data_IF_038283670898
#
_entry.id   IF_038283670898
#
_cell.length_a   1.000
_cell.length_b   1.000
_cell.length_c   1.000
_cell.angle_alpha   90.00
_cell.angle_beta   90.00
_cell.angle_gamma   90.00
#
_symmetry.space_group_name_H-M   'P 1'
#
loop_
_entity.id
_entity.type
_entity.pdbx_description
1 polymer ?
#
# COMPACT_ATOMS: atom_id res chain seq x y z
N UNK A 1 7.13 19.41 -20.07
CA UNK A 1 5.64 18.74 -20.27
C UNK A 1 4.96 19.00 -19.53
N UNK A 2 3.40 19.59 -19.66
CA UNK A 2 2.74 20.89 -19.64
C UNK A 2 1.59 20.09 -18.16
N UNK A 3 1.89 21.30 -17.02
CA UNK A 3 0.83 21.19 -16.01
C UNK A 3 -0.47 21.48 -16.42
N UNK A 4 -1.34 21.25 -16.65
CA UNK A 4 -2.58 21.38 -17.07
C UNK A 4 -3.95 21.60 -15.89
N UNK A 5 -4.68 22.34 -15.85
CA UNK A 5 -4.65 23.05 -14.93
C UNK A 5 -6.24 22.60 -13.95
N UNK A 6 -6.05 23.26 -12.35
CA UNK A 6 -7.25 23.29 -11.78
C UNK A 6 -8.24 24.28 -12.23
N UNK A 7 -9.67 23.88 -12.53
CA UNK A 7 -10.59 24.16 -13.16
C UNK A 7 -11.83 23.49 -13.09
N UNK A 8 -12.77 23.72 -12.63
CA UNK A 8 -13.90 25.18 -11.62
C UNK A 8 -14.83 25.17 -11.08
N UNK A 9 -15.19 25.48 -9.94
CA UNK A 9 -15.94 25.34 -9.23
C UNK A 9 -16.82 26.86 -9.59
N UNK A 10 -18.04 26.26 -9.96
CA UNK A 10 -19.21 27.68 -10.68
C UNK A 10 -20.44 26.80 -10.38
N UNK A 11 -21.39 26.71 -9.71
CA UNK A 11 -22.75 25.93 -9.50
C UNK A 11 -23.83 26.84 -10.65
N UNK A 12 -23.95 26.24 -12.10
CA UNK A 12 -24.76 26.28 -12.42
C UNK A 12 -24.99 25.14 -13.74
N UNK A 13 -26.11 24.86 -14.55
CA UNK A 13 -27.54 24.62 -13.77
C UNK A 13 -27.05 22.98 -14.21
N UNK A 14 -28.09 22.07 -13.53
CA UNK A 14 -28.44 20.77 -13.78
C UNK A 14 -28.74 20.11 -15.09
N UNK A 15 -27.91 20.03 -16.24
CA UNK A 15 -28.57 19.43 -17.63
C UNK A 15 -28.55 17.36 -17.49
N UNK A 16 -28.97 17.40 -17.57
CA UNK A 16 -29.77 15.73 -17.46
C UNK A 16 -29.01 15.15 -18.76
N UNK A 17 -27.87 14.95 -19.21
CA UNK A 17 -27.33 13.80 -19.81
C UNK A 17 -26.82 12.45 -19.21
N UNK A 18 -27.48 11.51 -19.67
CA UNK A 18 -27.45 10.11 -19.49
C UNK A 18 -26.30 9.49 -21.08
N UNK A 19 -25.63 10.42 -20.28
CA UNK A 19 -23.88 9.67 -21.17
C UNK A 19 -23.78 8.46 -20.32
N UNK A 20 -23.46 7.17 -21.20
CA UNK A 20 -22.69 6.75 -20.17
C UNK A 20 -21.16 7.02 -19.95
N UNK A 21 -21.00 6.86 -18.30
CA UNK A 21 -19.79 7.18 -18.14
C UNK A 21 -19.29 6.09 -18.67
N UNK A 22 -17.76 6.45 -19.51
CA UNK A 22 -17.54 5.60 -19.98
C UNK A 22 -16.58 4.99 -18.56
N UNK A 23 -16.15 3.70 -18.55
CA UNK A 23 -15.70 3.34 -17.46
C UNK A 23 -14.43 3.35 -17.43
N UNK A 24 -13.88 4.69 -17.10
CA UNK A 24 -12.38 4.53 -16.92
C UNK A 24 -11.83 3.92 -16.55
N UNK A 25 -11.38 2.86 -17.71
CA UNK A 25 -10.01 1.79 -17.43
C UNK A 25 -9.08 1.78 -16.36
N UNK A 26 -9.80 2.32 -15.18
CA UNK A 26 -8.83 2.75 -13.91
C UNK A 26 -7.71 1.87 -14.02
N UNK A 27 -6.39 2.14 -13.55
CA UNK A 27 -5.51 1.25 -13.89
C UNK A 27 -5.43 0.67 -12.95
N UNK A 28 -5.20 -0.95 -12.96
CA UNK A 28 -5.27 -2.09 -12.20
C UNK A 28 -4.21 -1.68 -11.38
N UNK A 29 -3.85 -1.89 -9.29
CA UNK A 29 -3.24 -2.06 -8.96
C UNK A 29 -2.30 -3.01 -8.62
N UNK A 30 -2.72 -4.34 -9.22
CA UNK A 30 -2.34 -5.72 -9.92
C UNK A 30 -1.43 -5.47 -10.68
N UNK A 31 -1.59 -4.76 -11.79
CA UNK A 31 -0.48 -4.44 -13.04
C UNK A 31 0.59 -3.40 -12.66
N UNK A 32 0.44 -2.68 -11.80
CA UNK A 32 1.15 -1.71 -11.38
C UNK A 32 1.74 -2.49 -11.04
N UNK A 33 2.04 -3.12 -9.68
CA UNK A 33 2.69 -4.24 -8.97
C UNK A 33 3.39 -5.28 -9.76
N UNK A 34 2.85 -5.83 -10.47
CA UNK A 34 3.61 -6.62 -11.52
C UNK A 34 4.32 -6.22 -12.27
N UNK A 35 3.78 -5.12 -12.98
CA UNK A 35 5.09 -4.22 -13.76
C UNK A 35 6.52 -3.62 -12.73
N UNK A 36 5.86 -3.21 -11.23
CA UNK A 36 7.03 -2.91 -10.94
C UNK A 36 8.38 -4.26 -10.83
N UNK A 37 7.56 -5.10 -10.34
CA UNK A 37 7.82 -6.83 -9.88
C UNK A 37 9.13 -7.09 -11.60
N UNK A 38 8.51 -6.68 -12.99
CA UNK A 38 8.72 -7.33 -13.95
C UNK A 38 10.63 -5.72 -13.80
N UNK A 39 10.01 -4.77 -13.41
CA UNK A 39 10.96 -3.49 -13.68
C UNK A 39 12.71 -3.98 -12.53
N UNK A 40 12.16 -4.38 -11.33
CA UNK A 40 13.32 -4.65 -10.75
C UNK A 40 14.08 -6.32 -11.02
N UNK A 41 13.28 -7.14 -11.88
CA UNK A 41 13.81 -8.02 -11.88
C UNK A 41 14.77 -7.60 -13.48
N UNK A 42 14.62 -6.45 -13.97
CA UNK A 42 15.36 -6.30 -15.62
C UNK A 42 16.23 -5.39 -14.83
N UNK A 43 16.26 -4.77 -13.61
CA UNK A 43 17.36 -3.93 -13.18
C UNK A 43 18.28 -4.71 -12.29
N UNK A 44 18.30 -6.21 -11.50
CA UNK A 44 18.82 -6.82 -11.06
C UNK A 44 19.92 -7.85 -12.31
N UNK A 45 19.18 -7.74 -13.06
CA UNK A 45 19.77 -8.33 -14.42
C UNK A 45 20.76 -7.44 -14.99
N UNK A 46 20.46 -6.23 -15.83
CA UNK A 46 21.25 -5.16 -16.16
C UNK A 46 22.25 -5.17 -14.85
N UNK A 47 22.13 -5.03 -13.69
CA UNK A 47 23.50 -5.12 -12.85
C UNK A 47 23.92 -6.06 -13.23
N UNK A 48 23.91 -7.32 -12.76
CA UNK A 48 24.55 -8.70 -13.03
C UNK A 48 25.25 -8.68 -14.15
N UNK A 49 24.69 -8.57 -15.43
CA UNK A 49 25.13 -7.95 -16.87
C UNK A 49 26.31 -7.58 -16.72
N UNK A 50 26.23 -6.31 -16.01
CA UNK A 50 27.61 -5.38 -16.29
C UNK A 50 28.66 -5.96 -15.60
N UNK A 51 28.39 -6.24 -14.36
CA UNK A 51 29.05 -6.74 -13.23
C UNK A 51 30.38 -7.69 -13.49
N UNK A 52 29.13 -8.67 -14.35
CA UNK A 52 29.99 -9.97 -15.28
C UNK A 52 31.10 -9.10 -16.97
N UNK A 53 30.03 -8.75 -17.30
CA UNK A 53 31.17 -7.92 -18.12
C UNK A 53 32.49 -7.11 -17.47
N UNK A 54 32.02 -6.53 -16.54
CA UNK A 54 33.83 -5.84 -16.13
C UNK A 54 34.64 -6.78 -16.06
N UNK A 55 34.03 -7.52 -14.85
CA UNK A 55 35.20 -8.67 -14.56
C UNK A 55 35.27 -9.71 -15.35
N UNK A 56 34.98 -9.52 -16.68
CA UNK A 56 35.41 -10.75 -18.07
C UNK A 56 36.36 -9.49 -18.62
N UNK A 57 36.55 -8.09 -18.20
CA UNK A 57 37.28 -7.34 -19.05
C UNK A 57 36.89 -6.15 -19.93
N UNK A 58 35.52 -6.40 -19.94
CA UNK A 58 35.05 -5.64 -20.78
C UNK A 58 35.14 -4.29 -20.31
N UNK A 59 35.47 -3.03 -21.26
CA UNK A 59 34.94 -1.85 -21.22
C UNK A 59 34.32 -1.46 -20.86
N UNK A 60 33.50 -1.43 -19.19
CA UNK A 60 32.38 -0.80 -19.21
C UNK A 60 33.03 0.42 -18.04
N UNK A 61 32.19 1.60 -18.15
CA UNK A 61 32.39 2.53 -17.11
C UNK A 61 32.45 2.26 -15.54
N UNK A 62 32.82 2.43 -14.56
CA UNK A 62 32.76 1.75 -13.22
C UNK A 62 31.56 2.46 -13.05
N UNK A 63 31.19 3.87 -13.31
CA UNK A 63 30.05 4.74 -12.26
C UNK A 63 28.89 4.55 -13.23
N UNK A 64 28.81 3.81 -13.90
CA UNK A 64 27.17 2.75 -15.02
C UNK A 64 27.21 1.63 -14.32
N UNK A 65 28.25 1.17 -13.99
CA UNK A 65 28.00 -0.01 -13.23
C UNK A 65 27.46 0.00 -11.42
N UNK A 66 28.06 1.73 -11.12
CA UNK A 66 27.55 1.85 -9.55
C UNK A 66 26.14 1.99 -9.93
N UNK A 67 25.78 2.92 -10.46
CA UNK A 67 24.57 3.29 -10.87
C UNK A 67 23.36 1.96 -11.53
N UNK A 68 23.51 1.40 -12.37
CA UNK A 68 22.88 0.15 -12.16
C UNK A 68 22.66 -1.23 -11.01
N UNK A 69 24.10 -0.87 -10.36
CA UNK A 69 23.76 -1.84 -8.67
C UNK A 69 22.71 -0.89 -7.75
N UNK A 70 23.25 0.30 -7.67
CA UNK A 70 22.24 1.52 -6.95
C UNK A 70 20.49 1.14 -7.40
N UNK A 71 19.96 1.41 -8.72
CA UNK A 71 19.13 1.29 -9.30
C UNK A 71 18.55 0.02 -8.83
N UNK A 72 19.26 -1.48 -8.93
CA UNK A 72 19.01 -2.43 -8.63
C UNK A 72 18.33 -2.40 -7.00
N UNK A 73 19.31 -2.06 -6.48
CA UNK A 73 19.11 -2.00 -4.71
C UNK A 73 17.55 -0.99 -4.54
N UNK A 74 17.58 0.25 -5.08
CA UNK A 74 16.36 0.81 -4.89
C UNK A 74 14.92 0.19 -5.32
N UNK A 75 15.16 -0.87 -6.42
CA UNK A 75 13.88 -1.64 -7.00
C UNK A 75 13.66 -2.34 -6.06
N UNK A 76 14.57 -3.21 -5.87
CA UNK A 76 14.57 -4.27 -4.16
C UNK A 76 13.88 -4.00 -3.16
N UNK A 77 14.92 -2.66 -2.70
CA UNK A 77 14.28 -2.29 -1.55
C UNK A 77 12.49 -1.74 -1.73
N UNK A 78 11.79 -1.04 -2.70
CA UNK A 78 10.82 -0.94 -2.70
C UNK A 78 9.95 -2.00 -2.81
N UNK A 79 10.45 -3.15 -3.44
CA UNK A 79 9.46 -4.30 -3.52
C UNK A 79 9.86 -5.00 -2.25
N UNK A 80 10.31 -4.99 -1.45
CA UNK A 80 9.87 -5.20 -0.67
C UNK A 80 8.88 -4.78 0.95
N UNK A 81 9.20 -3.52 -0.13
CA UNK A 81 8.14 -2.69 1.55
C UNK A 81 6.97 -2.89 0.59
N UNK A 82 6.49 -3.17 -0.64
CA UNK A 82 5.26 -3.42 -1.07
C UNK A 82 4.87 -4.77 -0.75
N UNK A 83 5.49 -5.68 -0.01
CA UNK A 83 5.46 -6.96 -0.32
C UNK A 83 4.76 -6.68 1.20
N UNK A 84 5.69 -6.30 1.91
CA UNK A 84 5.57 -5.89 3.50
C UNK A 84 3.81 -5.37 3.47
N UNK A 85 3.61 -4.07 2.90
CA UNK A 85 2.53 -4.17 2.39
C UNK A 85 0.94 -4.68 2.70
N UNK A 86 1.48 -5.20 1.11
CA UNK A 86 0.75 -7.02 0.47
C UNK A 86 0.37 -8.15 1.64
N UNK A 87 1.49 -8.69 2.64
CA UNK A 87 1.20 -9.12 3.59
C UNK A 87 0.51 -8.56 4.88
N UNK A 88 0.76 -7.69 4.64
CA UNK A 88 -0.01 -7.17 6.17
C UNK A 88 -1.43 -6.86 6.10
N UNK A 89 -2.01 -6.30 4.56
CA UNK A 89 -3.37 -5.90 4.42
C UNK A 89 -4.32 -7.33 4.02
N UNK A 90 -3.35 -8.44 3.63
CA UNK A 90 -3.82 -9.80 3.48
C UNK A 90 -4.74 -10.19 5.30
N UNK A 91 -3.00 -10.13 6.35
CA UNK A 91 -3.53 -10.27 7.39
C UNK A 91 -4.57 -9.38 8.25
N UNK A 92 -4.79 -8.30 7.62
CA UNK A 92 -5.78 -7.55 8.06
C UNK A 92 -7.14 -8.34 7.63
N UNK A 93 -7.37 -8.60 6.57
CA UNK A 93 -8.20 -9.23 5.91
C UNK A 93 -9.49 -10.41 6.65
N UNK A 94 -7.80 -11.54 7.39
CA UNK A 94 -7.98 -12.69 7.36
C UNK A 94 -8.57 -12.50 8.58
N UNK A 95 -8.01 -12.10 9.64
CA UNK A 95 -8.22 -11.44 10.93
C UNK A 95 -8.24 -10.02 10.67
N UNK A 96 -9.79 -9.81 10.62
CA UNK A 96 -10.62 -8.19 10.78
C UNK A 96 -10.27 -8.41 12.76
N UNK A 97 -9.21 -7.17 12.64
CA UNK A 97 -9.31 -7.44 13.83
C UNK A 97 -10.78 -7.06 14.62
N UNK A 98 -10.69 -7.73 15.55
CA UNK A 98 -12.01 -8.09 16.67
C UNK A 98 -12.12 -6.57 16.95
N UNK A 99 -13.20 -6.24 16.28
CA UNK A 99 -13.88 -4.60 16.55
C UNK A 99 -14.66 -5.16 17.64
N UNK A 100 -13.86 -4.31 18.49
CA UNK A 100 -14.27 -4.54 20.01
C UNK A 100 -15.34 -3.37 20.45
N UNK A 101 -16.20 -3.51 19.85
CA UNK A 101 -17.89 -2.85 19.93
C UNK A 101 -17.41 -2.70 21.71
N UNK A 102 -17.61 -1.33 21.75
CA UNK A 102 -17.55 -0.82 23.36
C UNK A 102 -18.96 -1.07 23.94
N UNK A 103 -18.91 -2.46 24.67
CA UNK A 103 -19.88 -2.90 25.77
C UNK A 103 -20.38 -1.58 26.50
N UNK A 104 -21.21 -0.70 26.37
CA UNK A 104 -22.49 -1.42 26.49
C UNK A 104 -22.62 -1.83 28.16
N UNK A 105 -22.65 -0.91 29.21
CA UNK A 105 -22.43 -1.34 30.66
C UNK A 105 -22.95 -0.46 30.85
N UNK A 106 -23.98 0.93 30.22
CA UNK A 106 -24.92 1.11 30.78
C UNK A 106 -26.69 0.50 31.25
N UNK A 107 -26.91 0.35 32.38
CA UNK A 107 -28.11 -0.09 32.71
C UNK A 107 -28.20 -1.67 32.39
N UNK A 108 -28.20 -2.11 33.90
CA UNK A 108 -29.29 -2.70 34.37
C UNK A 108 -28.63 -3.58 35.66
N UNK A 109 -28.30 -3.50 36.92
CA UNK A 109 -29.87 -3.66 37.75
C UNK A 109 -29.64 -2.93 39.17
N UNK A 110 -30.48 -1.80 39.54
CA UNK A 110 -31.02 -2.00 40.56
C UNK A 110 -32.00 -3.08 41.08
N UNK A 111 -31.28 -2.84 42.46
CA UNK A 111 -32.36 -3.60 43.82
C UNK A 111 -32.12 -5.31 43.79
N UNK A 112 -31.53 -5.86 44.81
CA UNK A 112 -32.10 -6.25 45.75
C UNK A 112 -30.87 -7.58 46.43
N UNK A 113 -31.14 -7.05 47.64
CA UNK A 113 -30.89 -8.32 49.13
C UNK A 113 -29.61 -8.15 49.47
N UNK A 114 -29.44 -8.35 51.12
CA UNK A 114 -28.27 -8.49 51.94
C UNK A 114 -27.70 -7.07 51.80
N UNK A 115 -27.96 -6.54 53.35
CA UNK A 115 -28.30 -6.93 54.53
C UNK A 115 -27.26 -7.99 55.66
N UNK A 116 -27.08 -7.74 56.69
CA UNK A 116 -25.97 -8.13 57.30
C UNK A 116 -24.31 -8.39 56.41
N UNK A 117 -23.02 -7.16 56.63
CA UNK A 117 -22.76 -7.67 58.05
C UNK A 117 -22.38 -6.55 58.90
N UNK A 118 -22.86 -6.04 59.76
CA UNK A 118 -22.36 -5.20 60.47
C UNK A 118 -21.96 -5.39 61.99
N UNK A 119 -21.28 -7.14 62.12
CA UNK A 119 -21.02 -7.41 63.48
C UNK A 119 -20.13 -8.16 63.49
N UNK A 120 -19.21 -8.15 64.40
CA UNK A 120 -17.34 -8.63 64.51
C UNK A 120 -16.78 -7.60 63.03
N UNK A 121 -16.06 -7.35 63.28
CA UNK A 121 -14.80 -7.00 64.43
C UNK A 121 -14.64 -4.97 64.24
#
# INVERSE_FOLDING_TARGET
MAIEAIGAIGPAPLETLGAPVAASEGVNFGDVVARGLSNADGAVQTADQQLRGMAAGQEIAPHDLMISLEEARMHLTLLAEVRNKLVEGYQELRYPHVFKVPGSSARALRRAGCASVLASV
#
